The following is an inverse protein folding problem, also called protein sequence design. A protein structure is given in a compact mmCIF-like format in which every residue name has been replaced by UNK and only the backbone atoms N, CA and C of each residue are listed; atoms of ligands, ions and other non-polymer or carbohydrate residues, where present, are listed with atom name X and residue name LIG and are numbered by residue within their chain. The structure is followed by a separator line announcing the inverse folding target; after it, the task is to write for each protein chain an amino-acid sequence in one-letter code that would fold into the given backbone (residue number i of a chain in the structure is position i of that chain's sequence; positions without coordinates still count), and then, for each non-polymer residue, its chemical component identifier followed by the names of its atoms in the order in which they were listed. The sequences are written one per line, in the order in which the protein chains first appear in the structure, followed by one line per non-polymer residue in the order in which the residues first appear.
data_IF_936121743383
#
_entry.id   IF_936121743383
#
_cell.length_a   1.000
_cell.length_b   1.000
_cell.length_c   1.000
_cell.angle_alpha   90.00
_cell.angle_beta   90.00
_cell.angle_gamma   90.00
#
_symmetry.space_group_name_H-M   'P 1'
#
loop_
_entity.id
_entity.type
_entity.pdbx_description
1 polymer ?
#
# COMPACT_ATOMS: atom_id res chain seq x y z
N UNK A 1 9.57 11.44 23.24
CA UNK A 1 9.16 12.26 22.58
C UNK A 1 7.81 11.45 21.93
N UNK A 2 6.74 12.39 21.39
CA UNK A 2 5.59 11.94 20.43
C UNK A 2 6.17 10.81 19.55
N UNK A 3 7.08 10.43 19.10
CA UNK A 3 7.77 10.15 17.54
C UNK A 3 8.25 8.23 18.52
N UNK A 4 8.95 8.54 19.61
CA UNK A 4 9.31 7.11 20.60
C UNK A 4 8.30 6.38 20.25
N UNK A 5 6.57 6.35 20.49
CA UNK A 5 5.67 5.45 20.96
C UNK A 5 4.78 5.66 19.59
N UNK A 6 5.57 5.75 18.81
CA UNK A 6 4.88 5.24 17.10
C UNK A 6 4.34 3.78 16.55
N UNK A 7 3.46 3.13 16.25
CA UNK A 7 3.63 1.56 16.13
C UNK A 7 4.27 1.27 14.85
N UNK A 8 5.10 -0.07 15.14
CA UNK A 8 5.88 -0.31 14.33
C UNK A 8 5.51 -0.97 13.33
N UNK A 9 5.01 -0.81 11.88
CA UNK A 9 4.46 -1.58 10.16
C UNK A 9 5.30 -2.73 10.50
N UNK A 10 4.68 -3.60 10.02
CA UNK A 10 5.11 -5.08 9.14
C UNK A 10 5.57 -4.52 7.47
N UNK A 11 7.07 -4.58 7.43
CA UNK A 11 7.51 -4.23 5.98
C UNK A 11 7.12 -5.15 4.82
N UNK A 12 6.50 -4.23 3.58
CA UNK A 12 5.23 -4.99 2.83
C UNK A 12 6.28 -5.73 1.92
N UNK A 13 7.40 -5.18 1.79
CA UNK A 13 8.19 -6.33 0.86
C UNK A 13 9.01 -7.49 1.72
N UNK A 14 9.64 -8.70 1.05
CA UNK A 14 10.78 -9.10 1.42
C UNK A 14 11.62 -9.32 0.86
N UNK A 15 12.19 -8.36 0.68
CA UNK A 15 13.81 -7.45 -0.34
C UNK A 15 14.31 -6.90 0.49
N UNK A 16 15.38 -6.25 0.68
CA UNK A 16 16.62 -5.37 1.36
C UNK A 16 15.41 -4.03 0.69
N UNK A 17 15.09 -3.00 1.87
CA UNK A 17 14.39 -1.56 1.62
C UNK A 17 15.10 -1.00 0.97
N UNK A 18 14.96 -0.76 -0.44
CA UNK A 18 15.66 0.24 -1.26
C UNK A 18 14.65 1.25 -1.79
N UNK A 19 14.78 2.48 -1.30
CA UNK A 19 13.62 3.84 -2.20
C UNK A 19 14.31 4.60 -3.55
N UNK A 20 12.92 4.64 -4.30
CA UNK A 20 12.84 5.23 -5.20
C UNK A 20 12.54 6.95 -5.09
N UNK A 21 11.77 7.03 -4.06
CA UNK A 21 11.00 8.20 -3.80
C UNK A 21 10.50 7.94 -2.22
N UNK A 22 10.53 9.65 -1.98
CA UNK A 22 10.51 9.86 -0.49
C UNK A 22 9.54 10.92 -0.39
N UNK A 23 8.89 10.35 1.03
CA UNK A 23 7.57 11.56 1.48
C UNK A 23 7.82 12.31 1.25
N UNK A 24 7.04 13.76 0.84
CA UNK A 24 6.83 14.86 0.71
C UNK A 24 8.11 15.44 -0.27
N UNK A 25 8.21 14.43 -1.26
CA UNK A 25 9.36 15.16 -2.36
C UNK A 25 8.65 15.47 -3.40
N UNK A 26 9.10 16.76 -4.00
CA UNK A 26 8.53 17.67 -5.13
C UNK A 26 7.86 16.62 -5.87
N UNK A 27 7.15 16.70 -6.82
CA UNK A 27 6.48 16.13 -7.89
C UNK A 27 5.79 17.39 -8.87
N UNK A 28 5.38 17.02 -9.89
CA UNK A 28 5.74 18.41 -11.28
C UNK A 28 4.41 19.16 -10.32
N UNK A 29 3.18 18.35 -9.68
CA UNK A 29 2.00 19.36 -9.58
C UNK A 29 1.76 19.24 -7.80
N UNK A 30 2.44 18.43 -6.94
CA UNK A 30 2.37 17.61 -5.82
C UNK A 30 2.95 17.28 -5.11
N UNK A 31 3.19 16.84 -3.63
CA UNK A 31 4.11 16.63 -2.78
C UNK A 31 3.83 14.73 -3.10
N UNK A 32 5.07 13.90 -2.88
CA UNK A 32 4.52 12.66 -2.70
C UNK A 32 4.23 12.50 -1.55
N UNK A 33 2.95 11.76 -1.33
CA UNK A 33 2.31 11.29 -0.53
C UNK A 33 2.52 10.10 0.17
N UNK A 34 3.55 9.11 -0.36
CA UNK A 34 4.07 8.11 0.45
C UNK A 34 5.57 7.71 -0.04
N UNK A 35 6.05 6.51 0.06
CA UNK A 35 7.39 6.61 -0.29
C UNK A 35 7.16 5.25 -1.54
N UNK A 36 8.26 5.28 -2.07
CA UNK A 36 8.37 4.65 -3.11
C UNK A 36 9.60 3.41 -2.74
N UNK A 37 9.44 2.22 -2.78
CA UNK A 37 10.39 0.46 -2.77
C UNK A 37 10.36 0.47 -4.18
N UNK A 38 11.95 0.04 -4.37
CA UNK A 38 12.39 -0.53 -6.00
C UNK A 38 12.23 -1.90 -5.27
N UNK A 39 11.45 -2.77 -6.55
CA UNK A 39 11.34 -3.81 -7.06
C UNK A 39 12.18 -4.61 -8.09
N UNK A 40 13.51 -4.22 -7.89
CA UNK A 40 14.37 -4.57 -8.33
C UNK A 40 13.96 -4.88 -10.09
N UNK A 41 13.79 -4.06 -10.29
CA UNK A 41 12.81 -3.54 -12.17
C UNK A 41 12.14 -4.66 -12.40
N UNK A 42 11.36 -5.72 -11.43
CA UNK A 42 10.79 -6.39 -11.93
C UNK A 42 9.09 -6.33 -11.20
N UNK A 43 8.27 -7.16 -11.77
CA UNK A 43 6.87 -6.98 -11.43
C UNK A 43 6.65 -8.24 -10.37
N UNK A 44 5.90 -8.62 -9.47
CA UNK A 44 5.46 -10.22 -8.90
C UNK A 44 5.94 -10.71 -7.56
N UNK A 45 6.33 -9.16 -7.05
CA UNK A 45 6.95 -9.87 -5.49
C UNK A 45 5.83 -9.78 -4.45
N UNK A 46 5.52 -10.19 -3.99
CA UNK A 46 4.08 -10.78 -2.54
C UNK A 46 4.57 -9.57 -2.14
N UNK A 47 3.14 -8.74 -1.48
CA UNK A 47 2.99 -7.20 -0.97
C UNK A 47 2.12 -7.75 0.32
N UNK A 48 2.99 -7.50 1.51
CA UNK A 48 2.47 -7.79 2.75
C UNK A 48 1.76 -6.77 4.00
N UNK A 49 0.53 -7.02 4.19
CA UNK A 49 -0.17 -6.17 5.13
C UNK A 49 0.79 -5.54 5.97
N UNK A 50 0.72 -4.09 6.06
CA UNK A 50 1.07 -3.98 7.52
C UNK A 50 0.71 -4.08 8.80
N UNK A 51 -0.76 -4.39 9.26
CA UNK A 51 -1.08 -4.55 10.71
C UNK A 51 -2.75 -5.17 10.12
N UNK A 52 -2.78 -5.83 11.30
CA UNK A 52 -4.70 -6.27 11.36
C UNK A 52 -5.33 -5.22 11.20
N UNK A 53 -6.42 -5.57 10.21
CA UNK A 53 -7.14 -4.68 10.11
C UNK A 53 -8.15 -5.13 9.12
N UNK A 54 -8.41 -4.63 8.32
CA UNK A 54 -9.67 -4.86 7.02
C UNK A 54 -9.39 -3.94 5.72
N UNK A 55 -9.75 -4.48 4.52
CA UNK A 55 -9.81 -4.03 3.43
C UNK A 55 -10.69 -2.81 3.40
N UNK A 56 -10.32 -1.54 3.22
CA UNK A 56 -11.41 -0.85 3.23
C UNK A 56 -11.67 -0.10 1.67
N UNK A 57 -11.16 -0.45 0.87
CA UNK A 57 -11.55 0.45 -0.44
C UNK A 57 -10.54 -0.61 -1.64
N UNK A 58 -10.65 -0.45 -2.47
CA UNK A 58 -9.91 -1.25 -3.45
C UNK A 58 -10.11 -0.35 -4.79
N UNK A 59 -9.08 0.17 -5.66
CA UNK A 59 -9.34 0.56 -6.50
C UNK A 59 -8.27 0.03 -8.00
N UNK A 60 -9.35 0.37 -9.40
CA UNK A 60 -8.63 -0.10 -10.90
C UNK A 60 -8.87 0.74 -11.41
N UNK A 61 -7.57 1.32 -12.22
CA UNK A 61 -7.81 1.91 -13.05
C UNK A 61 -6.40 2.21 -13.96
N UNK A 62 -6.92 2.98 -15.10
CA UNK A 62 -5.45 3.07 -15.80
C UNK A 62 -4.85 3.89 -15.95
N UNK A 63 -4.97 4.60 -14.85
CA UNK A 63 -4.42 5.95 -14.41
C UNK A 63 -3.74 6.26 -12.67
N UNK A 64 -3.25 7.34 -12.50
CA UNK A 64 -2.86 7.16 -10.52
C UNK A 64 -2.22 6.33 -10.49
N UNK A 65 -2.89 5.60 -9.34
CA UNK A 65 -2.29 4.31 -8.22
C UNK A 65 -2.57 3.16 -9.39
N UNK A 66 -3.32 3.49 -10.65
CA UNK A 66 -3.69 1.87 -11.41
C UNK A 66 -4.25 0.92 -10.04
N UNK A 67 -3.96 -0.38 -9.45
CA UNK A 67 -4.54 -1.25 -9.06
C UNK A 67 -3.87 -0.58 -7.41
N UNK A 68 -4.81 -0.52 -6.57
CA UNK A 68 -4.79 -0.02 -5.27
C UNK A 68 -5.60 -0.64 -4.29
N UNK A 69 -4.90 -1.37 -3.28
CA UNK A 69 -5.49 -1.75 -1.70
C UNK A 69 -5.54 -0.89 -0.69
N UNK A 70 -6.66 -0.56 0.30
CA UNK A 70 -6.59 0.33 0.87
C UNK A 70 -7.13 -0.42 1.95
N UNK A 71 -5.76 -0.19 3.40
CA UNK A 71 -6.35 -1.30 4.47
C UNK A 71 -6.89 -0.32 5.68
N UNK A 72 -7.82 -0.60 6.61
CA UNK A 72 -7.67 0.55 7.70
C UNK A 72 -7.24 -0.56 8.95
N UNK A 73 -6.96 0.25 9.77
CA UNK A 73 -6.17 -0.28 11.32
C UNK A 73 -6.65 0.00 11.90
N UNK A 74 -8.05 0.20 12.83
CA UNK A 74 -9.04 0.86 13.64
C UNK A 74 -7.89 0.80 15.02
N UNK A 75 -7.04 0.33 15.47
CA UNK A 75 -6.67 0.25 16.81
C UNK A 75 -5.96 1.23 16.90
N UNK A 76 -4.54 1.50 15.75
CA UNK A 76 -3.87 2.20 15.33
C UNK A 76 -4.16 3.33 14.54
N UNK A 77 -5.14 3.54 14.73
CA UNK A 77 -6.01 4.71 13.96
C UNK A 77 -5.06 5.21 12.42
N UNK A 78 -4.77 4.61 11.73
CA UNK A 78 -4.01 4.29 10.50
C UNK A 78 -4.87 3.61 9.39
N UNK A 79 -4.73 4.22 7.94
CA UNK A 79 -4.75 3.68 7.22
C UNK A 79 -3.28 3.23 5.76
N UNK A 80 -3.33 2.48 5.44
CA UNK A 80 -1.96 2.18 4.25
C UNK A 80 -2.65 1.76 3.18
N UNK A 81 -1.95 2.28 2.06
CA UNK A 81 -2.39 2.47 1.14
C UNK A 81 -1.15 1.75 0.02
N UNK A 82 -1.23 0.73 -0.63
CA UNK A 82 -0.47 0.23 -1.53
C UNK A 82 -0.87 0.09 -3.11
N UNK A 83 0.13 0.86 -3.69
CA UNK A 83 -0.31 1.38 -5.24
C UNK A 83 0.63 0.88 -6.22
N UNK A 84 0.02 0.83 -7.42
CA UNK A 84 0.82 0.22 -8.65
C UNK A 84 0.82 -1.45 -8.41
N UNK A 85 0.28 -1.72 -8.12
CA UNK A 85 -0.27 -3.26 -7.86
C UNK A 85 -0.38 -4.26 -9.50
N UNK A 86 0.42 -4.96 -9.40
CA UNK A 86 0.07 -5.85 -10.93
C UNK A 86 -1.25 -6.83 -10.77
N UNK A 87 -1.41 -7.44 -9.23
CA UNK A 87 -2.49 -8.36 -8.91
C UNK A 87 -3.21 -8.29 -7.48
N UNK A 88 -4.52 -8.95 -7.48
CA UNK A 88 -4.86 -8.42 -5.66
C UNK A 88 -4.32 -9.69 -5.51
N UNK A 89 -4.34 -10.36 -4.00
CA UNK A 89 -4.65 -11.61 -3.20
C UNK A 89 -5.98 -12.33 -4.02
N UNK A 90 -6.21 -13.89 -3.78
CA UNK A 90 -7.19 -14.57 -4.83
C UNK A 90 -8.90 -13.85 -3.41
N UNK A 91 -8.44 -14.11 -2.83
CA UNK A 91 -8.97 -13.35 -2.14
C UNK A 91 -10.10 -12.07 -2.37
N UNK A 92 -9.21 -11.12 -2.55
CA UNK A 92 -9.66 -9.79 -2.70
C UNK A 92 -10.06 -10.19 -4.37
N UNK A 93 -9.36 -10.44 -5.34
CA UNK A 93 -9.22 -10.58 -6.76
C UNK A 93 -10.65 -11.07 -7.29
N UNK A 94 -11.08 -12.24 -6.35
CA UNK A 94 -12.60 -12.80 -6.58
C UNK A 94 -13.49 -11.35 -6.42
N UNK A 95 -13.75 -10.57 -5.75
CA UNK A 95 -14.69 -9.72 -5.60
C UNK A 95 -14.46 -8.64 -6.33
N UNK A 96 -12.95 -7.83 -7.12
CA UNK A 96 -12.79 -7.71 -8.13
C UNK A 96 -13.17 -7.88 -9.56
N UNK A 97 -12.82 -8.83 -9.89
CA UNK A 97 -13.71 -9.35 -10.59
C UNK A 97 -14.87 -9.86 -11.34
N UNK A 98 -15.91 -9.78 -9.89
CA UNK A 98 -16.84 -10.58 -9.89
C UNK A 98 -17.61 -8.93 -10.06
N UNK A 99 -17.36 -7.57 -9.35
CA UNK A 99 -17.75 -6.46 -9.83
C UNK A 99 -17.55 -5.64 -11.00
N UNK A 100 -16.30 -6.32 -11.62
CA UNK A 100 -16.28 -5.91 -13.00
C UNK A 100 -17.16 -7.06 -13.98
N UNK A 101 -17.48 -7.55 -13.70
CA UNK A 101 -18.48 -8.50 -14.52
C UNK A 101 -19.73 -8.14 -14.29
N UNK A 102 -20.10 -7.51 -13.56
CA UNK A 102 -21.40 -6.39 -12.90
C UNK A 102 -21.74 -5.58 -13.67
N UNK A 103 -20.71 -4.76 -13.23
CA UNK A 103 -20.82 -3.23 -13.88
C UNK A 103 -20.45 -3.55 -15.34
N UNK A 104 -19.77 -4.61 -16.25
CA UNK A 104 -19.35 -4.49 -17.71
C UNK A 104 -18.25 -3.33 -17.65
N UNK A 105 -17.26 -3.10 -16.45
CA UNK A 105 -16.09 -1.89 -16.87
C UNK A 105 -15.14 -2.29 -15.95
N UNK A 106 -14.08 -2.06 -16.81
CA UNK A 106 -12.49 -2.22 -16.45
C UNK A 106 -12.71 -1.11 -14.56
N UNK A 107 -13.14 -0.24 -14.89
CA UNK A 107 -12.30 0.67 -13.53
C UNK A 107 -13.49 0.17 -12.48
N UNK A 108 -12.57 0.25 -11.45
CA UNK A 108 -13.24 -0.20 -10.06
C UNK A 108 -12.87 1.08 -8.81
N UNK A 109 -14.29 1.32 -8.21
CA UNK A 109 -13.69 1.99 -6.93
C UNK A 109 -14.84 1.54 -6.17
N UNK A 110 -14.34 0.69 -4.76
CA UNK A 110 -15.23 0.10 -4.18
C UNK A 110 -14.59 0.35 -2.32
N UNK A 111 -15.69 0.53 -1.83
CA UNK A 111 -15.76 0.73 -0.48
C UNK A 111 -16.19 -0.48 0.41
N UNK A 112 -15.43 -0.71 1.69
CA UNK A 112 -16.17 -1.93 2.12
C UNK A 112 -16.05 -1.21 3.93
N UNK A 113 -16.87 -1.81 4.71
CA UNK A 113 -16.68 -1.72 6.14
C UNK A 113 -16.50 -3.06 6.94
N UNK A 114 -15.94 -2.47 8.19
CA UNK A 114 -15.09 -3.13 8.94
C UNK A 114 -15.80 -4.20 9.10
N UNK A 115 -15.53 -5.93 8.85
CA UNK A 115 -15.89 -7.41 8.98
C UNK A 115 -15.71 -7.88 7.21
N UNK A 116 -16.16 -7.09 6.39
CA UNK A 116 -16.34 -7.35 5.51
C UNK A 116 -14.87 -8.04 4.35
N UNK A 117 -13.72 -7.80 4.36
CA UNK A 117 -12.43 -7.95 4.20
C UNK A 117 -11.99 -8.23 5.37
N UNK A 118 -11.54 -9.02 6.15
CA UNK A 118 -10.56 -8.71 7.39
C UNK A 118 -9.34 -9.22 6.44
N UNK A 119 -7.80 -8.21 7.16
CA UNK A 119 -7.03 -8.87 6.61
C UNK A 119 -5.72 -9.11 7.96
N UNK A 120 -4.56 -9.70 8.36
CA UNK A 120 -4.16 -9.76 9.33
C UNK A 120 -2.20 -9.22 9.13
N UNK A 121 -1.94 -8.56 9.90
CA UNK A 121 -0.43 -8.41 10.13
C UNK A 121 0.98 -9.35 9.46
N UNK A 122 0.93 -8.98 8.07
CA UNK A 122 2.03 -9.97 7.56
C UNK A 122 1.08 -10.76 6.05
N UNK A 123 0.04 -10.61 5.89
CA UNK A 123 -0.82 -11.30 5.23
C UNK A 123 0.00 -11.04 3.44
N UNK A 124 -0.35 -12.02 2.78
CA UNK A 124 -0.11 -11.12 1.40
C UNK A 124 -1.30 -10.57 0.66
N UNK A 125 -1.21 -9.65 0.34
CA UNK A 125 -2.93 -8.79 -0.31
C UNK A 125 -2.84 -8.71 -1.50
N UNK A 126 -1.63 -8.55 -2.34
CA UNK A 126 -0.83 -8.11 -3.82
C UNK A 126 0.07 -8.81 -4.32
N UNK A 127 0.74 -8.37 -5.39
CA UNK A 127 1.71 -8.67 -5.89
C UNK A 127 1.98 -7.39 -6.41
N UNK A 128 3.72 -6.66 -6.37
CA UNK A 128 3.57 -5.66 -6.99
C UNK A 128 3.75 -5.54 -8.39
N UNK A 129 4.02 -4.34 -9.25
CA UNK A 129 3.43 -4.38 -10.39
C UNK A 129 3.64 -2.84 -10.74
N UNK A 130 3.34 -2.38 -11.88
CA UNK A 130 3.89 -1.09 -12.43
C UNK A 130 2.61 -0.55 -13.02
N UNK A 131 1.35 -0.35 -12.63
CA UNK A 131 0.21 0.01 -13.00
C UNK A 131 -0.31 1.13 -12.48
N UNK A 132 -1.35 1.83 -13.76
CA UNK A 132 -1.19 3.25 -13.58
C UNK A 132 -0.24 4.15 -13.89
N UNK A 133 -0.07 5.36 -13.66
CA UNK A 133 0.77 6.17 -13.77
C UNK A 133 2.03 6.19 -13.33
N UNK A 134 2.66 5.09 -13.67
CA UNK A 134 3.96 4.88 -12.98
C UNK A 134 5.25 4.58 -13.83
N UNK A 135 6.61 4.80 -14.04
CA UNK A 135 7.39 5.06 -14.67
C UNK A 135 8.25 4.16 -14.59
N UNK A 136 7.89 3.11 -14.20
CA UNK A 136 8.98 1.90 -13.95
C UNK A 136 8.38 0.64 -12.85
N UNK A 137 8.69 -0.28 -12.33
CA UNK A 137 8.05 -1.45 -11.41
C UNK A 137 8.62 -1.15 -10.06
N UNK A 138 7.73 -0.72 -9.29
CA UNK A 138 7.90 -0.13 -8.04
C UNK A 138 6.61 -0.12 -7.22
N UNK A 139 6.80 -0.31 -5.88
CA UNK A 139 5.84 -0.35 -4.79
C UNK A 139 5.73 1.29 -4.62
N UNK A 140 4.44 1.48 -4.40
CA UNK A 140 4.20 3.26 -3.74
C UNK A 140 3.08 2.70 -2.17
N UNK A 141 4.08 3.01 -1.20
CA UNK A 141 2.78 3.37 0.12
C UNK A 141 2.78 4.40 0.48
N UNK A 142 1.58 4.28 0.89
CA UNK A 142 1.18 5.91 1.77
C UNK A 142 0.80 5.33 3.30
N UNK A 143 0.97 6.22 4.42
CA UNK A 143 0.33 5.54 5.74
C UNK A 143 -0.42 7.13 5.94
N UNK A 144 -1.25 6.85 6.18
CA UNK A 144 -2.77 8.24 6.61
C UNK A 144 -3.45 8.10 8.12
N UNK A 145 -3.49 8.95 8.54
CA UNK A 145 -4.11 9.18 9.73
C UNK A 145 -5.50 8.54 9.25
N UNK A 146 -5.98 7.73 10.16
CA UNK A 146 -7.80 7.65 9.82
C UNK A 146 -8.69 8.50 9.85
N UNK A 147 -8.42 8.94 11.17
CA UNK A 147 -9.22 10.13 11.31
C UNK A 147 -9.60 11.73 10.84
N UNK A 148 -8.19 11.72 10.37
CA UNK A 148 -8.05 13.22 9.33
C UNK A 148 -8.31 13.07 7.65
N UNK A 149 -7.31 11.79 7.52
CA UNK A 149 -7.03 11.31 6.14
C UNK A 149 -5.94 11.84 5.76
N UNK A 150 -5.04 12.52 6.22
CA UNK A 150 -3.86 13.30 6.45
C UNK A 150 -2.83 12.01 5.88
N UNK A 151 -1.96 12.57 4.95
CA UNK A 151 -0.65 11.65 4.42
C UNK A 151 0.44 11.73 5.96
N UNK A 152 1.38 10.97 6.08
CA UNK A 152 2.16 10.75 7.06
C UNK A 152 3.37 10.19 6.84
N UNK A 153 4.42 10.39 7.30
CA UNK A 153 5.80 9.96 6.97
C UNK A 153 5.40 8.69 7.09
N UNK A 154 5.74 7.69 5.93
CA UNK A 154 5.82 6.33 6.36
C UNK A 154 7.15 5.73 7.40
N UNK A 155 8.35 6.44 6.92
CA UNK A 155 9.46 6.67 7.89
C UNK A 155 9.59 6.39 9.06
N UNK A 156 8.76 6.82 9.68
CA UNK A 156 8.68 6.56 11.01
C UNK A 156 7.58 5.83 11.47
N UNK A 157 6.76 4.50 10.73
CA UNK A 157 6.73 3.51 11.14
C UNK A 157 7.12 2.72 10.25
N UNK A 158 8.60 2.53 9.88
CA UNK A 158 9.44 1.64 9.95
C UNK A 158 10.84 1.58 10.09
N UNK A 159 11.09 1.85 11.69
CA UNK A 159 12.36 2.47 12.13
C UNK A 159 13.60 0.99 11.82
N UNK A 160 13.05 -0.03 12.50
CA UNK A 160 13.42 -1.09 12.29
C UNK A 160 14.01 -2.13 11.24
N UNK A 161 13.16 -1.67 10.28
CA UNK A 161 13.26 -2.13 8.90
C UNK A 161 14.67 -1.75 8.38
N UNK A 162 14.70 -0.36 8.40
CA UNK A 162 16.28 0.26 7.70
C UNK A 162 17.19 0.49 8.38
N UNK A 163 17.22 0.01 9.14
CA UNK A 163 18.16 -0.05 10.43
C UNK A 163 18.78 -1.58 10.29
N UNK A 164 17.89 -2.41 10.37
CA UNK A 164 18.22 -4.37 10.42
C UNK A 164 19.07 -4.41 8.91
N UNK A 165 19.40 -3.59 7.84
CA UNK A 165 20.08 -3.63 6.66
C UNK A 165 21.22 -3.12 6.79
N UNK A 166 21.38 -2.22 7.22
CA UNK A 166 22.86 -1.23 7.69
C UNK A 166 23.49 -1.95 8.07
N UNK A 167 24.01 -3.28 8.60
CA UNK A 167 24.70 -4.19 8.68
C UNK A 167 25.26 -5.49 8.05
N UNK A 168 24.57 -5.20 6.96
CA UNK A 168 24.46 -6.50 5.94
C UNK A 168 25.33 -5.64 4.95
#
# INVERSE_FOLDING_TARGET
SAQENLPELHRPLNIPPVLSGNFGELRSNHFHSGIDFKTQGRTGFKIHCAADGYVSRILVSPWGFGRAVYVTHPQLGLVTVYGHLESFSSKINKIVVEEQYRRETFRIDMEFKEGEIPVKKGEVIALSGNAGSSGGPHLHMDVRDLATGDALDPMNYFKHLFFSFEFY
#
